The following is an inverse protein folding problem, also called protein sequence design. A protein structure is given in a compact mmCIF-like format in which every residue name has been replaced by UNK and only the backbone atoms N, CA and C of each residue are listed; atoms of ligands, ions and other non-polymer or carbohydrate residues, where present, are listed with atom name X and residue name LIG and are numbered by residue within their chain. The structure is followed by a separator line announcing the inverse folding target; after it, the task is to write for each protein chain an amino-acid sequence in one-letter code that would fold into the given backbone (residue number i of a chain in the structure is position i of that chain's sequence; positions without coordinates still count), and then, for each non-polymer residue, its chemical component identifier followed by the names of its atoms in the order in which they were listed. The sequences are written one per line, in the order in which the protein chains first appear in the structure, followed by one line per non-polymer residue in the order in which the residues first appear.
data_IF_354348366265
#
_entry.id   IF_354348366265
#
_cell.length_a   1.000
_cell.length_b   1.000
_cell.length_c   1.000
_cell.angle_alpha   90.00
_cell.angle_beta   90.00
_cell.angle_gamma   90.00
#
_symmetry.space_group_name_H-M   'P 1'
#
loop_
_entity.id
_entity.type
_entity.pdbx_description
1 polymer ?
#
# COMPACT_ATOMS: atom_id res chain seq x y z
N UNK A 1 13.08 4.15 -11.50
CA UNK A 1 12.01 3.70 -12.37
C UNK A 1 12.17 3.65 -13.73
N UNK A 2 12.41 2.37 -14.47
CA UNK A 2 12.72 3.04 -15.72
C UNK A 2 11.98 3.95 -16.42
N UNK A 3 12.57 4.54 -17.20
CA UNK A 3 12.16 6.07 -18.37
C UNK A 3 12.66 6.05 -19.75
N UNK A 4 12.46 6.79 -20.33
CA UNK A 4 12.28 7.02 -21.58
C UNK A 4 12.62 8.33 -21.84
N UNK A 5 13.17 9.00 -22.70
CA UNK A 5 13.08 10.40 -22.84
C UNK A 5 12.94 10.89 -24.45
N UNK A 6 12.02 11.40 -24.63
CA UNK A 6 12.02 11.84 -25.80
C UNK A 6 13.13 13.30 -26.28
N UNK A 7 13.66 12.78 -27.14
CA UNK A 7 15.48 14.24 -27.29
C UNK A 7 14.51 15.04 -27.57
N UNK A 8 13.76 15.60 -28.37
CA UNK A 8 12.62 16.76 -28.97
C UNK A 8 12.21 17.46 -28.25
N UNK A 9 11.52 16.92 -27.25
CA UNK A 9 10.51 17.54 -26.50
C UNK A 9 11.13 17.60 -24.51
N UNK A 10 11.88 16.92 -24.61
CA UNK A 10 13.09 16.79 -23.26
C UNK A 10 12.28 15.99 -22.30
N UNK A 11 10.96 15.33 -22.40
CA UNK A 11 9.80 14.88 -21.53
C UNK A 11 10.44 13.69 -21.31
N UNK A 12 10.67 13.11 -20.34
CA UNK A 12 10.45 11.39 -19.33
C UNK A 12 9.45 11.03 -19.57
N UNK A 13 9.28 10.04 -19.84
CA UNK A 13 8.16 9.09 -19.65
C UNK A 13 8.32 7.48 -18.64
N UNK A 14 7.79 7.63 -17.97
CA UNK A 14 7.91 6.28 -16.84
C UNK A 14 7.33 4.70 -17.47
N UNK A 15 7.88 4.04 -17.63
CA UNK A 15 7.56 2.69 -18.36
C UNK A 15 6.88 1.32 -16.95
N UNK A 16 5.95 1.38 -17.45
CA UNK A 16 5.39 0.39 -17.17
C UNK A 16 5.95 -1.08 -17.36
N UNK A 17 5.52 -1.98 -16.43
CA UNK A 17 5.94 -3.54 -16.92
C UNK A 17 5.73 -4.09 -18.46
N UNK A 18 4.38 -4.08 -19.36
CA UNK A 18 3.93 -3.75 -20.57
C UNK A 18 3.90 -2.20 -20.27
N UNK A 19 4.55 -1.78 -21.21
CA UNK A 19 4.56 -0.06 -21.93
C UNK A 19 4.45 -0.36 -23.14
N UNK A 20 3.04 0.81 -23.73
CA UNK A 20 3.21 0.60 -25.34
C UNK A 20 3.65 2.04 -26.12
N UNK A 21 3.64 1.94 -27.08
CA UNK A 21 4.41 3.42 -27.32
C UNK A 21 3.48 3.03 -28.85
N UNK A 22 2.95 4.43 -29.22
CA UNK A 22 2.30 4.61 -30.66
C UNK A 22 1.31 6.00 -30.51
N UNK A 23 0.82 6.24 -31.67
CA UNK A 23 0.00 7.29 -31.90
C UNK A 23 -1.21 7.82 -31.24
N UNK A 24 -1.76 6.54 -30.52
CA UNK A 24 -3.65 6.53 -30.18
C UNK A 24 -3.44 6.91 -28.84
N UNK A 25 -3.57 7.70 -27.80
CA UNK A 25 -3.68 8.13 -26.46
C UNK A 25 -4.73 6.83 -26.00
N UNK A 26 -5.33 6.58 -26.22
CA UNK A 26 -6.42 5.02 -25.57
C UNK A 26 -5.91 3.95 -25.78
N UNK A 27 -4.71 3.61 -26.35
CA UNK A 27 -3.88 2.50 -27.08
C UNK A 27 -2.40 2.43 -26.33
N UNK A 28 -2.12 3.44 -25.96
CA UNK A 28 -0.55 3.93 -26.01
C UNK A 28 -0.66 4.49 -24.51
N UNK A 29 0.26 3.93 -23.75
CA UNK A 29 1.22 4.80 -22.59
C UNK A 29 2.11 6.05 -22.63
N UNK A 30 2.39 5.50 -23.97
CA UNK A 30 3.31 7.02 -24.49
C UNK A 30 2.87 7.23 -25.99
N UNK A 31 2.44 8.47 -26.19
CA UNK A 31 1.82 9.35 -27.26
C UNK A 31 3.15 10.21 -28.04
N UNK A 32 3.57 9.17 -29.33
CA UNK A 32 4.25 9.64 -30.15
C UNK A 32 3.47 10.10 -31.60
N UNK A 33 3.15 11.47 -31.34
CA UNK A 33 1.97 11.98 -32.43
C UNK A 33 3.16 11.71 -34.18
N UNK A 34 2.66 11.21 -34.81
CA UNK A 34 3.45 11.56 -36.46
C UNK A 34 2.42 10.78 -36.92
N UNK A 35 2.25 10.60 -38.35
CA UNK A 35 1.26 10.48 -39.17
C UNK A 35 1.76 8.66 -39.97
N UNK A 36 3.31 8.71 -39.67
CA UNK A 36 4.40 7.31 -39.92
C UNK A 36 4.18 6.77 -38.29
N UNK A 37 3.73 7.19 -37.72
CA UNK A 37 3.74 6.02 -35.67
C UNK A 37 2.46 5.05 -36.12
N UNK A 38 2.31 3.95 -36.10
CA UNK A 38 1.16 2.84 -35.96
C UNK A 38 0.51 3.46 -34.58
N UNK A 39 -0.97 2.97 -34.53
CA UNK A 39 -1.92 3.55 -33.42
C UNK A 39 -1.25 2.76 -31.94
N UNK A 40 -0.49 1.49 -32.06
CA UNK A 40 0.38 0.52 -31.30
C UNK A 40 1.48 0.84 -31.63
N UNK A 41 2.84 1.22 -31.71
CA UNK A 41 3.67 1.08 -32.38
C UNK A 41 5.08 0.07 -32.05
N UNK A 42 5.34 0.16 -30.71
CA UNK A 42 5.82 -1.09 -30.04
C UNK A 42 5.80 -1.58 -28.84
N UNK A 43 5.55 -2.25 -27.69
CA UNK A 43 5.95 -2.22 -26.48
C UNK A 43 7.46 -2.50 -26.41
N UNK A 44 6.93 -1.71 -24.89
CA UNK A 44 8.74 -2.46 -23.93
C UNK A 44 8.12 -3.21 -22.53
N UNK A 45 9.08 -4.03 -22.76
CA UNK A 45 8.52 -5.06 -21.79
C UNK A 45 9.53 -5.80 -20.35
N UNK A 46 9.22 -5.83 -19.34
CA UNK A 46 10.01 -6.25 -18.61
C UNK A 46 10.05 -7.64 -18.34
N UNK A 47 11.42 -8.53 -18.68
CA UNK A 47 11.41 -10.02 -18.72
C UNK A 47 11.76 -10.69 -17.27
N UNK A 48 11.90 -9.64 -15.92
CA UNK A 48 12.30 -10.06 -15.20
C UNK A 48 13.82 -9.69 -14.51
N UNK A 49 14.53 -9.62 -15.73
CA UNK A 49 15.94 -9.40 -15.67
C UNK A 49 16.08 -8.35 -16.50
N UNK A 50 15.80 -7.98 -17.30
CA UNK A 50 15.93 -7.00 -18.42
C UNK A 50 14.81 -5.62 -19.47
N UNK A 51 14.98 -4.93 -19.86
CA UNK A 51 14.27 -4.31 -20.65
C UNK A 51 13.81 -4.77 -22.07
N UNK A 52 13.07 -5.23 -22.56
CA UNK A 52 13.20 -5.95 -24.05
C UNK A 52 12.30 -4.72 -25.41
N UNK A 53 12.72 -4.28 -26.17
CA UNK A 53 11.54 -3.85 -27.08
C UNK A 53 11.40 -4.68 -28.49
N UNK A 54 9.67 -4.52 -28.54
CA UNK A 54 8.83 -5.07 -29.61
C UNK A 54 8.64 -4.82 -30.82
N UNK A 55 8.94 -5.04 -31.80
CA UNK A 55 7.90 -3.55 -32.93
C UNK A 55 7.34 -4.50 -33.35
N UNK A 56 5.80 -3.62 -33.02
CA UNK A 56 4.32 -4.09 -33.88
C UNK A 56 3.55 -3.14 -34.65
N UNK A 57 4.76 -2.32 -35.41
CA UNK A 57 4.30 -1.47 -36.30
C UNK A 57 4.31 -1.62 -38.16
N UNK A 58 3.83 -1.01 -38.72
CA UNK A 58 3.85 -1.18 -39.95
C UNK A 58 5.01 -0.50 -40.84
N UNK A 59 5.53 0.81 -39.91
CA UNK A 59 6.63 1.02 -40.88
C UNK A 59 8.04 0.98 -40.59
N UNK A 60 8.40 0.44 -39.02
CA UNK A 60 9.31 0.15 -38.85
C UNK A 60 9.67 0.26 -37.19
N UNK A 61 10.61 -0.06 -36.51
CA UNK A 61 11.17 0.54 -35.30
C UNK A 61 12.73 0.31 -35.41
N UNK A 62 13.55 1.03 -35.10
CA UNK A 62 14.89 1.05 -34.88
C UNK A 62 15.70 1.52 -33.66
N UNK A 63 16.71 0.66 -33.51
CA UNK A 63 17.39 0.28 -31.99
C UNK A 63 18.72 1.11 -32.45
N UNK A 64 19.08 2.38 -32.31
CA UNK A 64 20.18 3.42 -32.91
C UNK A 64 19.91 3.10 -34.60
N UNK A 65 21.16 2.48 -35.01
CA UNK A 65 20.98 2.14 -36.64
C UNK A 65 20.00 1.12 -37.17
N UNK A 66 20.18 -0.07 -36.11
CA UNK A 66 19.38 -1.11 -36.73
C UNK A 66 18.21 -1.32 -36.54
N UNK A 67 17.70 -1.49 -37.56
CA UNK A 67 16.22 -1.93 -37.81
C UNK A 67 15.39 -3.25 -36.96
N UNK A 68 14.68 -3.30 -36.38
CA UNK A 68 14.48 -4.42 -35.51
C UNK A 68 13.20 -5.39 -36.37
N UNK A 69 13.62 -6.55 -36.19
CA UNK A 69 12.42 -7.57 -36.49
C UNK A 69 10.82 -7.29 -36.31
N UNK A 70 9.91 -7.07 -37.04
CA UNK A 70 8.91 -7.41 -36.45
C UNK A 70 8.67 -8.40 -35.61
N UNK A 71 7.88 -8.08 -34.66
CA UNK A 71 6.95 -9.16 -33.76
C UNK A 71 8.28 -9.64 -32.95
N UNK A 72 9.73 -9.99 -33.02
CA UNK A 72 10.68 -9.89 -32.07
C UNK A 72 11.22 -9.16 -30.91
N UNK A 73 11.17 -9.86 -29.83
CA UNK A 73 11.89 -8.84 -28.68
C UNK A 73 13.22 -8.66 -29.11
N UNK A 74 14.01 -7.59 -28.58
CA UNK A 74 15.11 -6.92 -28.30
C UNK A 74 15.39 -6.40 -27.63
N UNK A 75 16.24 -7.09 -26.91
CA UNK A 75 17.21 -6.18 -25.43
C UNK A 75 17.37 -5.06 -25.69
N UNK A 76 17.11 -4.02 -24.76
CA UNK A 76 17.66 -2.31 -24.82
C UNK A 76 18.29 -2.59 -23.50
N UNK A 77 19.39 -1.68 -23.69
CA UNK A 77 20.77 -1.09 -22.78
C UNK A 77 20.45 0.35 -22.54
N UNK A 78 20.87 0.89 -21.15
CA UNK A 78 20.83 2.30 -20.87
C UNK A 78 21.64 3.05 -22.09
N UNK A 79 21.03 3.94 -22.42
CA UNK A 79 21.77 4.60 -23.35
C UNK A 79 21.12 4.52 -25.08
N UNK A 80 20.60 3.44 -24.92
CA UNK A 80 20.09 3.05 -26.24
C UNK A 80 18.81 4.17 -27.02
N UNK A 81 19.34 4.19 -28.05
CA UNK A 81 18.18 5.40 -28.96
C UNK A 81 17.07 4.67 -29.52
N UNK A 82 15.87 4.65 -29.20
CA UNK A 82 14.67 4.16 -30.04
C UNK A 82 13.96 5.09 -30.94
N UNK A 83 14.09 4.64 -32.49
CA UNK A 83 13.54 5.86 -33.36
C UNK A 83 12.00 5.07 -33.89
N UNK A 84 11.07 5.83 -33.72
CA UNK A 84 9.70 5.12 -34.33
C UNK A 84 9.72 5.81 -35.46
N UNK A 85 8.48 4.54 -36.69
CA UNK A 85 8.27 4.74 -37.57
C UNK A 85 9.55 4.97 -39.00
N UNK A 86 10.37 5.84 -38.79
CA UNK A 86 11.72 6.19 -39.77
C UNK A 86 13.65 6.63 -38.89
N UNK A 87 14.31 6.45 -39.43
CA UNK A 87 15.20 6.15 -38.80
C UNK A 87 16.08 7.84 -38.54
N UNK A 88 15.60 8.68 -39.10
CA UNK A 88 15.90 10.34 -39.16
C UNK A 88 14.49 10.77 -38.19
N UNK A 89 13.75 10.48 -37.14
CA UNK A 89 12.55 10.87 -36.66
C UNK A 89 13.54 11.09 -35.45
N UNK A 90 13.07 11.97 -34.57
CA UNK A 90 13.87 12.28 -33.14
C UNK A 90 13.25 10.69 -32.27
N UNK A 91 14.53 10.30 -31.51
CA UNK A 91 14.50 9.12 -31.06
C UNK A 91 13.84 9.17 -29.27
N UNK A 92 13.49 8.46 -29.09
CA UNK A 92 13.52 8.07 -27.17
C UNK A 92 14.51 7.57 -26.82
N UNK A 93 15.63 8.11 -26.34
CA UNK A 93 16.48 7.64 -25.56
C UNK A 93 16.14 6.65 -24.20
N UNK A 94 16.62 5.60 -23.42
CA UNK A 94 16.47 5.25 -22.66
C UNK A 94 17.28 5.66 -21.49
N UNK A 95 16.82 6.22 -20.03
CA UNK A 95 17.45 6.80 -19.51
C UNK A 95 17.76 6.10 -17.89
N UNK A 96 16.70 5.59 -18.21
CA UNK A 96 17.03 4.61 -16.38
C UNK A 96 16.11 3.34 -16.89
N UNK A 97 17.22 2.14 -16.51
CA UNK A 97 17.40 0.49 -16.75
C UNK A 97 16.22 -0.08 -14.97
N UNK A 98 16.23 0.81 -14.43
CA UNK A 98 15.91 0.03 -13.44
C UNK A 98 13.96 -0.90 -13.12
N UNK A 99 13.52 -2.01 -12.65
CA UNK A 99 12.72 -2.60 -12.72
C UNK A 99 11.36 -1.73 -12.71
N UNK A 100 10.56 -2.11 -13.36
CA UNK A 100 9.21 -1.58 -12.92
C UNK A 100 8.68 -1.36 -11.38
N UNK A 101 8.71 -0.12 -11.14
CA UNK A 101 8.09 0.25 -9.70
C UNK A 101 7.10 1.16 -9.93
N UNK A 102 6.27 0.72 -9.05
CA UNK A 102 4.57 1.82 -8.48
C UNK A 102 5.19 2.72 -7.91
N UNK A 103 4.23 4.12 -7.87
CA UNK A 103 4.81 5.24 -7.19
C UNK A 103 3.68 6.26 -7.37
N UNK A 104 3.62 7.12 -6.37
CA UNK A 104 2.93 8.27 -6.50
C UNK A 104 3.90 9.50 -7.58
N UNK A 105 3.84 9.84 -8.86
CA UNK A 105 4.86 10.54 -9.22
C UNK A 105 4.34 12.49 -9.34
N UNK A 106 4.96 13.10 -8.37
CA UNK A 106 5.16 14.25 -8.22
C UNK A 106 4.42 15.22 -9.20
N UNK A 107 3.89 16.08 -9.44
CA UNK A 107 3.47 16.86 -10.54
C UNK A 107 3.67 18.44 -10.39
N UNK A 108 4.53 18.75 -9.26
CA UNK A 108 5.22 20.22 -9.04
C UNK A 108 6.22 19.91 -8.41
N UNK A 109 7.31 20.89 -8.43
CA UNK A 109 8.49 20.81 -8.00
C UNK A 109 8.47 19.93 -7.19
N UNK A 110 8.11 21.19 -5.78
CA UNK A 110 7.70 21.43 -4.38
C UNK A 110 7.23 20.10 -3.98
N UNK A 111 6.94 19.22 -4.44
CA UNK A 111 6.34 17.84 -3.93
C UNK A 111 7.08 16.59 -4.38
N UNK A 112 8.00 15.76 -3.44
CA UNK A 112 8.65 14.39 -3.64
C UNK A 112 7.69 13.66 -4.50
N UNK A 113 8.44 12.70 -5.28
CA UNK A 113 7.69 11.34 -5.80
C UNK A 113 7.43 10.25 -4.39
N UNK A 114 6.82 9.76 -4.23
CA UNK A 114 6.53 8.73 -3.14
C UNK A 114 6.76 6.78 -3.90
N UNK A 115 7.14 6.88 -3.61
CA UNK A 115 7.41 4.94 -3.91
C UNK A 115 6.18 4.86 -3.26
N UNK A 116 5.56 3.10 -4.34
CA UNK A 116 4.39 2.77 -3.81
C UNK A 116 4.79 1.84 -2.28
N UNK A 117 4.47 1.98 -1.29
CA UNK A 117 4.71 0.95 -0.06
C UNK A 117 3.33 0.57 0.38
N UNK A 118 3.22 -0.62 1.35
CA UNK A 118 1.93 -0.97 1.93
C UNK A 118 1.14 -0.48 2.45
N UNK A 119 1.78 0.66 3.08
CA UNK A 119 0.97 1.85 3.70
C UNK A 119 1.88 3.18 3.69
N UNK A 120 0.92 4.08 2.70
CA UNK A 120 1.59 5.53 2.83
C UNK A 120 1.07 6.89 3.29
N UNK A 121 1.25 7.81 4.24
CA UNK A 121 0.57 8.53 5.01
C UNK A 121 0.62 9.76 4.31
N UNK A 122 -0.06 10.25 3.65
CA UNK A 122 -0.30 11.51 2.61
C UNK A 122 -0.66 12.39 3.46
N UNK A 123 -0.19 14.15 3.34
CA UNK A 123 0.60 13.99 2.72
C UNK A 123 2.44 13.72 3.15
N UNK A 124 2.21 13.39 4.45
CA UNK A 124 3.37 13.10 5.47
C UNK A 124 3.49 11.93 6.56
N UNK A 125 4.03 11.53 7.07
CA UNK A 125 3.91 10.48 8.48
C UNK A 125 3.31 11.26 9.52
N UNK A 126 3.95 12.51 9.82
CA UNK A 126 3.73 13.34 10.93
C UNK A 126 2.21 14.13 10.39
N UNK A 127 1.65 14.52 9.93
CA UNK A 127 0.44 14.93 9.45
C UNK A 127 -0.15 14.45 8.66
N UNK A 128 -0.78 13.17 8.99
CA UNK A 128 -1.42 12.53 7.63
C UNK A 128 -3.07 12.96 7.52
N UNK A 129 -3.89 13.34 6.50
CA UNK A 129 -4.75 13.46 5.93
C UNK A 129 -5.51 12.35 4.89
N UNK A 130 -4.35 11.50 4.76
CA UNK A 130 -5.33 10.50 4.15
C UNK A 130 -3.74 9.12 4.24
N UNK A 131 -4.43 7.48 4.14
CA UNK A 131 -3.72 6.76 3.73
C UNK A 131 -3.53 5.92 2.30
N UNK A 132 -2.86 5.29 2.04
CA UNK A 132 -3.08 4.66 0.61
C UNK A 132 -2.23 2.59 1.50
N UNK A 133 -3.06 2.32 1.06
CA UNK A 133 -2.54 0.63 1.35
C UNK A 133 -3.28 -0.38 0.68
N UNK A 134 -2.34 -1.16 -0.14
CA UNK A 134 -2.86 -2.32 -1.16
C UNK A 134 -3.65 -3.30 -0.08
N UNK A 135 -4.80 -3.81 -0.90
CA UNK A 135 -5.63 -4.70 -0.21
C UNK A 135 -5.55 -5.65 -1.48
N UNK A 136 -5.14 -6.83 -0.36
CA UNK A 136 -4.86 -8.71 -1.40
C UNK A 136 -6.58 -8.67 -1.85
N UNK A 137 -7.08 -8.55 -0.89
CA UNK A 137 -9.01 -8.97 -1.09
C UNK A 137 -8.99 -8.85 -2.24
N UNK A 138 -8.86 -7.13 -2.52
CA UNK A 138 -9.36 -6.57 -3.31
C UNK A 138 -8.38 -6.54 -5.14
N UNK A 139 -7.04 -6.55 -4.52
CA UNK A 139 -6.02 -6.81 -5.80
C UNK A 139 -6.13 -5.22 -6.26
N UNK A 140 -5.99 -4.40 -5.21
CA UNK A 140 -5.76 -2.90 -5.26
C UNK A 140 -5.99 -1.90 -4.24
N UNK A 141 -4.99 -0.75 -4.63
CA UNK A 141 -4.77 0.30 -4.02
C UNK A 141 -6.32 1.37 -3.43
N UNK A 142 -6.57 1.15 -1.93
CA UNK A 142 -7.26 2.17 -1.56
C UNK A 142 -6.36 3.26 -0.62
N UNK A 143 -7.54 4.32 -1.31
CA UNK A 143 -7.22 5.61 -0.60
C UNK A 143 -8.43 5.76 0.74
N UNK A 144 -8.25 5.90 1.78
CA UNK A 144 -8.17 6.03 3.01
C UNK A 144 -8.60 7.44 2.97
N UNK A 145 -9.45 8.43 3.12
CA UNK A 145 -9.46 9.61 4.16
C UNK A 145 -9.24 9.77 5.38
N UNK A 146 -8.63 10.32 6.21
CA UNK A 146 -8.68 10.59 7.53
C UNK A 146 -10.16 11.40 8.24
N UNK A 147 -10.43 12.46 7.75
CA UNK A 147 -10.81 13.80 7.82
C UNK A 147 -12.56 13.11 7.96
N UNK A 148 -12.79 11.53 8.20
CA UNK A 148 -14.19 11.19 7.99
C UNK A 148 -14.56 10.44 9.43
N UNK A 149 -15.38 10.42 9.54
CA UNK A 149 -16.22 9.88 11.51
C UNK A 149 -16.07 7.77 10.51
N UNK A 150 -15.89 7.78 9.38
CA UNK A 150 -16.42 6.41 9.07
C UNK A 150 -15.29 6.30 7.76
N UNK A 151 -14.54 5.73 8.07
CA UNK A 151 -13.25 5.32 7.32
C UNK A 151 -13.56 4.25 5.83
N UNK A 152 -14.39 3.49 6.22
CA UNK A 152 -14.90 1.96 5.26
C UNK A 152 -15.93 2.79 4.19
N UNK A 153 -17.08 3.91 4.96
CA UNK A 153 -17.58 4.39 3.58
C UNK A 153 -17.11 5.48 2.49
N UNK A 154 -15.66 5.75 2.86
CA UNK A 154 -14.91 7.18 2.37
C UNK A 154 -13.60 5.99 1.64
N UNK A 155 -13.45 5.28 1.82
CA UNK A 155 -12.66 4.70 1.17
C UNK A 155 -12.64 4.58 -0.70
N UNK A 156 -11.81 4.76 -1.22
CA UNK A 156 -11.56 4.65 -2.62
C UNK A 156 -10.72 3.88 -3.23
N UNK A 157 -11.07 2.92 -4.53
CA UNK A 157 -10.38 2.28 -4.98
C UNK A 157 -9.26 3.61 -6.18
N UNK A 158 -7.89 3.04 -5.94
CA UNK A 158 -7.05 4.14 -6.74
C UNK A 158 -6.48 3.14 -7.96
N UNK A 159 -6.48 3.98 -9.71
CA UNK A 159 -6.34 3.28 -10.28
C UNK A 159 -5.11 4.10 -11.04
N UNK A 160 -4.76 3.56 -12.08
CA UNK A 160 -2.98 4.26 -13.07
C UNK A 160 -3.40 5.45 -13.69
N UNK A 161 -2.89 6.73 -13.27
CA UNK A 161 -3.15 8.07 -13.82
C UNK A 161 -4.09 8.94 -13.02
N UNK A 162 -4.95 8.65 -11.86
CA UNK A 162 -5.66 9.37 -10.87
C UNK A 162 -4.62 9.92 -10.35
N UNK A 163 -4.99 11.42 -9.87
CA UNK A 163 -4.37 12.50 -9.51
C UNK A 163 -5.27 12.14 -7.73
N UNK A 164 -4.20 12.47 -6.77
CA UNK A 164 -3.54 12.61 -5.51
C UNK A 164 -3.31 14.29 -4.93
N UNK A 165 -4.17 14.86 -4.37
CA UNK A 165 -4.07 16.15 -3.78
C UNK A 165 -4.02 16.06 -2.16
N UNK A 166 -3.34 16.22 -1.62
CA UNK A 166 -3.01 16.17 0.00
C UNK A 166 -1.76 17.08 0.20
N UNK A 167 -2.41 18.02 1.73
CA UNK A 167 -1.30 19.23 2.19
C UNK A 167 -0.81 20.16 0.81
N UNK A 168 -1.09 20.79 -0.19
CA UNK A 168 -0.65 21.52 -0.84
C UNK A 168 -0.09 20.66 -2.30
N UNK A 169 0.13 19.34 -1.79
CA UNK A 169 1.31 18.58 -2.57
C UNK A 169 0.19 17.68 -3.90
N UNK A 170 0.94 17.70 -5.13
CA UNK A 170 -0.02 16.89 -5.89
C UNK A 170 0.60 15.74 -6.93
N UNK A 171 0.31 14.65 -6.50
CA UNK A 171 0.79 13.65 -7.07
C UNK A 171 -0.21 12.76 -8.22
N UNK A 172 0.64 12.41 -9.61
CA UNK A 172 -0.24 11.63 -10.25
C UNK A 172 -0.03 10.20 -10.21
N UNK A 173 -0.93 9.02 -9.72
CA UNK A 173 -0.61 7.56 -9.41
C UNK A 173 -0.01 6.78 -10.63
N UNK A 174 1.03 6.35 -10.18
CA UNK A 174 1.83 5.72 -11.47
C UNK A 174 1.96 4.44 -10.82
N UNK A 175 0.81 2.94 -11.76
CA UNK A 175 1.09 1.46 -11.46
C UNK A 175 1.99 1.66 -12.17
N UNK A 176 2.64 0.36 -12.09
CA UNK A 176 3.64 -0.09 -13.01
C UNK A 176 2.99 -1.72 -13.27
N UNK A 177 2.74 -2.29 -12.44
CA UNK A 177 2.05 -3.57 -13.25
C UNK A 177 0.98 -3.24 -14.05
N UNK A 178 0.67 -4.13 -14.95
CA UNK A 178 -1.05 -4.20 -15.94
C UNK A 178 -1.27 -5.54 -15.37
N UNK A 179 -2.64 -5.09 -15.18
CA UNK A 179 -3.99 -5.58 -15.19
C UNK A 179 -4.17 -7.17 -15.53
N UNK A 180 -3.20 -7.58 -16.51
CA UNK A 180 -3.35 -8.58 -17.03
C UNK A 180 -2.21 -9.59 -16.84
N UNK A 181 -1.35 -9.35 -15.28
CA UNK A 181 -0.83 -10.29 -15.07
C UNK A 181 -1.13 -10.86 -14.02
N UNK A 182 -1.36 -12.70 -14.43
CA UNK A 182 -2.49 -13.34 -13.83
C UNK A 182 -1.44 -13.55 -12.37
N UNK A 183 -1.74 -12.81 -11.19
CA UNK A 183 -0.81 -12.93 -10.16
C UNK A 183 -1.54 -14.35 -8.99
N UNK A 184 -0.29 -15.31 -8.54
CA UNK A 184 -0.46 -16.05 -7.81
C UNK A 184 -1.30 -15.59 -6.27
N UNK A 185 -2.65 -15.63 -6.23
CA UNK A 185 -3.28 -15.36 -5.35
C UNK A 185 -2.58 -16.35 -3.72
N UNK A 186 -1.20 -15.68 -3.23
CA UNK A 186 -1.08 -15.90 -1.99
C UNK A 186 -1.97 -15.19 -1.00
N UNK A 187 -2.60 -15.91 -0.10
CA UNK A 187 -3.44 -15.64 1.14
C UNK A 187 -2.43 -15.24 2.13
N UNK A 188 -2.84 -14.26 2.75
CA UNK A 188 -1.44 -14.10 3.94
C UNK A 188 -1.49 -15.43 4.89
N UNK A 189 0.01 -16.12 5.30
CA UNK A 189 -0.11 -17.22 5.90
C UNK A 189 -0.05 -16.97 6.92
N UNK A 190 -0.72 -16.14 7.91
CA UNK A 190 -0.40 -15.66 9.44
C UNK A 190 -2.24 -15.46 9.57
N UNK A 191 -3.05 -15.81 10.54
CA UNK A 191 -4.19 -15.50 10.69
C UNK A 191 -4.19 -14.51 12.49
N UNK A 192 -4.75 -13.72 12.69
CA UNK A 192 -4.65 -12.85 13.89
C UNK A 192 -4.63 -14.08 15.07
N UNK A 193 -5.51 -14.53 14.86
CA UNK A 193 -6.02 -16.15 15.98
C UNK A 193 -3.93 -16.57 16.31
N UNK A 194 -3.22 -16.70 15.24
CA UNK A 194 -2.22 -17.01 15.74
C UNK A 194 -1.02 -16.27 16.64
N UNK A 195 -1.13 -15.15 16.93
CA UNK A 195 -0.39 -14.05 17.32
C UNK A 195 -1.09 -13.73 19.08
N UNK A 196 -0.31 -13.83 19.69
CA UNK A 196 -0.51 -13.64 21.42
C UNK A 196 0.00 -11.87 21.30
N UNK A 197 -0.92 -10.81 21.69
CA UNK A 197 -0.46 -9.82 21.42
C UNK A 197 -0.05 -9.21 23.35
N UNK A 198 1.46 -8.85 23.23
CA UNK A 198 1.49 -8.74 24.73
C UNK A 198 1.75 -6.95 25.13
N UNK A 199 0.41 -6.27 26.08
CA UNK A 199 0.96 -5.32 25.98
C UNK A 199 1.75 -5.21 27.76
N UNK A 200 2.20 -4.36 27.82
CA UNK A 200 2.88 -4.09 28.83
C UNK A 200 2.88 -2.55 29.36
N UNK A 201 1.88 -1.88 30.43
CA UNK A 201 1.72 -0.86 31.07
C UNK A 201 2.89 -0.28 32.00
N UNK A 202 3.04 0.94 31.94
CA UNK A 202 3.88 1.70 32.90
C UNK A 202 2.85 1.40 34.36
N UNK A 203 3.35 2.09 35.29
CA UNK A 203 2.86 1.79 36.76
C UNK A 203 1.56 2.95 36.43
N UNK A 204 1.60 4.24 36.21
CA UNK A 204 1.32 5.72 36.13
C UNK A 204 0.27 5.46 34.61
N UNK A 205 0.52 4.60 33.82
CA UNK A 205 -0.26 4.14 32.30
C UNK A 205 0.20 5.31 31.45
N UNK A 206 1.41 6.20 31.84
CA UNK A 206 1.71 6.89 30.30
C UNK A 206 2.29 6.22 29.21
N UNK A 207 2.89 5.43 29.51
CA UNK A 207 3.59 4.62 28.64
C UNK A 207 2.99 3.21 28.14
N UNK A 208 2.71 2.47 26.86
CA UNK A 208 2.44 1.41 26.55
C UNK A 208 3.32 0.57 25.47
N UNK A 209 3.85 -0.40 25.99
CA UNK A 209 4.74 -1.51 25.55
C UNK A 209 3.85 -2.41 24.95
N UNK A 210 4.30 -2.64 23.30
CA UNK A 210 3.71 -4.13 22.68
C UNK A 210 4.45 -4.74 22.19
N UNK A 211 4.57 -5.93 22.46
CA UNK A 211 4.98 -7.18 21.77
C UNK A 211 4.13 -8.25 21.47
N UNK A 212 4.70 -8.91 20.00
CA UNK A 212 3.60 -10.10 18.81
C UNK A 212 4.08 -11.07 19.73
N UNK A 213 3.68 -12.10 19.84
CA UNK A 213 4.30 -13.59 20.14
C UNK A 213 3.10 -14.84 19.05
N UNK A 214 4.04 -15.70 18.55
CA UNK A 214 3.55 -16.38 17.09
C UNK A 214 4.35 -17.30 17.13
N UNK A 215 4.22 -18.29 17.53
CA UNK A 215 4.97 -19.45 17.76
C UNK A 215 6.42 -19.64 18.45
N UNK A 216 7.72 -19.80 18.19
CA UNK A 216 8.87 -19.84 19.05
C UNK A 216 9.02 -18.35 18.57
N UNK A 217 8.72 -17.66 17.55
CA UNK A 217 8.71 -16.13 17.61
C UNK A 217 8.65 -14.84 18.58
N UNK A 218 9.63 -14.16 19.00
CA UNK A 218 8.78 -12.78 19.67
C UNK A 218 9.44 -11.67 18.70
N UNK A 219 8.38 -10.30 18.96
CA UNK A 219 8.77 -9.23 18.19
C UNK A 219 8.24 -8.11 19.33
N UNK A 220 9.07 -6.99 19.73
CA UNK A 220 9.67 -6.36 20.49
C UNK A 220 8.92 -4.78 19.83
N UNK A 221 7.72 -4.77 19.56
CA UNK A 221 7.13 -3.13 18.51
C UNK A 221 7.64 -1.87 19.93
N UNK A 222 8.51 -2.05 21.03
CA UNK A 222 8.52 -0.39 21.86
C UNK A 222 7.38 -0.06 22.41
N UNK A 223 7.44 1.31 22.76
CA UNK A 223 6.64 2.01 23.23
C UNK A 223 6.27 3.00 22.23
N UNK A 224 4.71 2.85 21.73
CA UNK A 224 3.70 3.82 21.17
C UNK A 224 2.55 3.92 21.20
N UNK A 225 2.29 5.46 21.54
CA UNK A 225 0.70 6.33 21.72
C UNK A 225 -0.78 5.34 21.12
N UNK A 226 -0.18 4.98 19.75
CA UNK A 226 -1.09 3.93 18.86
C UNK A 226 -1.29 2.52 20.12
N UNK A 227 -0.42 2.09 20.69
CA UNK A 227 -0.42 0.51 21.41
C UNK A 227 -1.43 0.78 22.52
N UNK A 228 -1.81 2.15 23.09
CA UNK A 228 -2.80 2.51 24.19
C UNK A 228 -4.15 2.78 23.42
N UNK A 229 -4.25 2.66 22.13
CA UNK A 229 -5.58 2.22 21.59
C UNK A 229 -5.85 0.76 21.79
N UNK A 230 -5.22 0.28 21.24
CA UNK A 230 -5.26 -1.81 21.61
C UNK A 230 -5.41 -1.90 22.44
N UNK A 231 -4.46 -1.58 23.45
CA UNK A 231 -4.65 -2.14 24.75
C UNK A 231 -5.95 -1.60 25.53
N UNK A 232 -6.62 -0.28 25.16
CA UNK A 232 -7.73 0.26 25.62
C UNK A 232 -8.77 -0.61 25.04
N UNK A 233 -8.83 -0.82 23.82
CA UNK A 233 -10.03 -1.82 23.38
C UNK A 233 -9.86 -3.43 23.75
N UNK A 234 -8.40 -3.68 24.26
CA UNK A 234 -8.52 -5.00 24.48
C UNK A 234 -9.24 -5.18 25.78
N UNK A 235 -9.12 -4.49 27.05
CA UNK A 235 -9.31 -4.76 27.92
C UNK A 235 -10.94 -4.39 28.20
N UNK A 236 -11.72 -3.35 27.77
CA UNK A 236 -12.93 -3.33 27.79
C UNK A 236 -13.34 -5.03 27.18
N UNK A 237 -13.16 -5.62 25.82
CA UNK A 237 -12.74 -6.82 25.85
C UNK A 237 -12.87 -8.11 26.92
N UNK A 238 -11.44 -7.66 27.58
CA UNK A 238 -11.56 -8.99 28.60
C UNK A 238 -12.40 -8.51 30.23
N UNK A 239 -13.00 -6.96 29.77
CA UNK A 239 -13.84 -6.55 30.91
C UNK A 239 -15.26 -7.19 30.76
N UNK A 240 -15.73 -7.21 29.31
CA UNK A 240 -17.11 -7.81 29.35
C UNK A 240 -16.80 -9.30 29.07
N UNK A 241 -16.15 -9.65 29.20
CA UNK A 241 -15.63 -11.75 29.01
C UNK A 241 -15.57 -11.65 30.50
N UNK A 242 -14.77 -11.41 31.34
CA UNK A 242 -15.18 -11.18 32.36
C UNK A 242 -16.21 -11.43 33.98
N UNK A 243 -17.07 -10.37 33.01
CA UNK A 243 -18.14 -10.20 33.00
C UNK A 243 -19.54 -11.36 32.69
N UNK A 244 -18.85 -11.95 32.21
CA UNK A 244 -19.88 -13.43 31.46
C UNK A 244 -20.48 -12.94 30.51
N UNK A 245 -19.89 -11.95 29.21
CA UNK A 245 -20.58 -11.69 28.12
C UNK A 245 -19.95 -12.79 26.68
N UNK A 246 -21.01 -12.91 26.04
CA UNK A 246 -20.37 -14.24 25.06
C UNK A 246 -19.05 -13.04 23.75
N UNK A 247 -18.91 -13.75 23.18
CA UNK A 247 -17.38 -13.98 22.49
C UNK A 247 -18.19 -12.57 21.17
N UNK A 248 -19.13 -12.90 20.84
CA UNK A 248 -20.24 -12.13 20.14
C UNK A 248 -19.94 -10.21 20.54
N UNK A 249 -20.34 -10.78 21.38
CA UNK A 249 -21.09 -9.08 22.20
C UNK A 249 -19.62 -8.78 23.00
N UNK A 250 -18.68 -9.42 23.72
CA UNK A 250 -17.78 -8.39 24.04
C UNK A 250 -16.61 -7.53 23.27
N UNK A 251 -16.11 -6.65 23.99
CA UNK A 251 -15.59 -5.58 23.64
C UNK A 251 -15.78 -4.51 22.58
N UNK A 252 -17.53 -4.49 22.27
CA UNK A 252 -17.51 -3.48 21.29
C UNK A 252 -18.43 -2.25 22.28
N UNK A 253 -17.34 -1.04 22.00
CA UNK A 253 -17.57 0.35 22.09
C UNK A 253 -17.93 1.30 21.30
N UNK A 254 -19.12 2.47 21.40
CA UNK A 254 -19.14 3.10 21.03
C UNK A 254 -18.25 4.15 20.62
N UNK A 255 -18.16 4.62 19.17
CA UNK A 255 -17.08 5.79 18.64
C UNK A 255 -16.97 6.97 19.49
N UNK A 256 -18.75 7.39 19.74
CA UNK A 256 -18.49 8.58 20.80
C UNK A 256 -18.12 8.85 22.16
N UNK A 257 -18.42 7.21 22.66
CA UNK A 257 -17.65 6.59 24.17
C UNK A 257 -16.33 6.29 23.97
N UNK A 258 -15.51 6.05 22.95
CA UNK A 258 -14.08 5.71 22.70
C UNK A 258 -13.31 7.04 22.60
N UNK A 259 -14.05 7.84 22.12
CA UNK A 259 -13.53 9.42 21.56
C UNK A 259 -13.31 10.17 23.37
N UNK A 260 -14.11 10.22 24.08
CA UNK A 260 -14.01 10.34 25.57
C UNK A 260 -13.17 9.90 25.94
N UNK A 261 -13.27 8.34 26.29
CA UNK A 261 -12.29 7.46 26.89
C UNK A 261 -11.04 8.32 26.72
N UNK A 262 -10.80 8.06 25.81
CA UNK A 262 -9.30 8.51 25.02
C UNK A 262 -9.41 10.10 24.69
N UNK A 263 -9.71 10.88 24.95
CA UNK A 263 -9.79 12.31 24.86
C UNK A 263 -9.16 13.13 23.16
N UNK A 264 -9.98 11.93 22.28
CA UNK A 264 -9.54 12.39 21.07
C UNK A 264 -10.52 12.41 20.19
N UNK A 265 -10.42 12.93 19.27
CA UNK A 265 -11.29 12.76 18.07
C UNK A 265 -11.00 11.84 16.96
N UNK A 266 -12.33 11.13 15.92
CA UNK A 266 -11.95 9.93 15.30
C UNK A 266 -10.87 10.52 14.47
N UNK A 267 -10.74 11.36 13.25
CA UNK A 267 -9.30 11.35 12.66
C UNK A 267 -8.33 10.96 13.18
N UNK A 268 -7.84 11.39 14.58
CA UNK A 268 -6.64 10.95 15.44
C UNK A 268 -6.72 9.33 16.00
N UNK A 269 -7.90 8.80 16.37
CA UNK A 269 -8.21 7.42 16.26
C UNK A 269 -7.35 6.50 15.21
N UNK A 270 -8.23 7.16 13.90
CA UNK A 270 -7.82 6.47 12.53
C UNK A 270 -6.40 6.88 12.38
N UNK A 271 -6.05 7.92 12.74
CA UNK A 271 -4.54 7.44 12.15
C UNK A 271 -3.46 6.87 12.97
N UNK A 272 -4.11 6.76 14.76
CA UNK A 272 -3.65 5.63 15.58
C UNK A 272 -3.65 4.25 14.98
N UNK A 273 -4.86 3.83 14.51
CA UNK A 273 -5.74 1.87 13.75
C UNK A 273 -4.71 2.43 12.66
N UNK A 274 -3.99 3.16 11.14
CA UNK A 274 -3.23 2.98 10.61
C UNK A 274 -2.07 2.96 11.27
N UNK A 275 -1.18 3.99 12.08
CA UNK A 275 -0.02 3.35 12.44
C UNK A 275 0.30 1.97 13.10
N UNK A 276 -0.58 1.67 13.97
CA UNK A 276 -0.79 0.34 14.22
C UNK A 276 -0.68 -0.49 13.58
N UNK A 277 -1.78 -0.62 12.06
CA UNK A 277 -1.35 -1.94 11.47
C UNK A 277 -0.09 -1.56 10.25
N UNK A 278 0.40 -0.33 10.30
CA UNK A 278 1.80 -0.53 9.52
C UNK A 278 2.80 -0.80 9.97
N UNK A 279 2.84 -0.60 11.57
CA UNK A 279 3.72 -1.04 12.54
C UNK A 279 3.67 -3.10 12.62
N UNK A 280 2.51 -3.16 12.82
CA UNK A 280 2.57 -4.51 12.66
C UNK A 280 2.84 -5.13 11.48
N UNK A 281 2.38 -5.25 10.50
CA UNK A 281 2.08 -5.73 8.74
C UNK A 281 3.72 -5.57 8.93
N UNK A 282 4.62 -4.39 8.56
CA UNK A 282 6.13 -4.26 8.52
C UNK A 282 7.22 -5.15 9.15
N UNK A 283 6.44 -5.61 10.78
CA UNK A 283 6.89 -6.22 11.45
C UNK A 283 6.59 -7.62 11.67
N UNK A 284 5.86 -8.21 10.52
CA UNK A 284 5.28 -9.13 10.63
C UNK A 284 5.81 -9.91 8.91
N UNK A 285 6.56 -9.25 8.57
CA UNK A 285 6.94 -9.47 6.87
C UNK A 285 5.53 -9.27 5.70
N UNK A 286 4.81 -8.48 6.26
CA UNK A 286 3.45 -8.18 5.17
C UNK A 286 2.24 -9.87 5.53
N UNK A 287 2.79 -10.44 6.21
CA UNK A 287 1.71 -11.81 6.02
C UNK A 287 0.70 -11.85 6.77
N UNK A 288 -0.03 -11.09 7.23
CA UNK A 288 -1.06 -10.58 8.46
C UNK A 288 -2.11 -9.71 7.74
N UNK A 289 -3.11 -9.83 7.54
CA UNK A 289 -4.30 -8.94 7.40
C UNK A 289 -4.73 -8.34 8.12
N UNK A 290 -3.53 -6.92 7.93
CA UNK A 290 -3.77 -6.07 9.11
C UNK A 290 -5.41 -5.50 10.02
N UNK A 291 -6.52 -5.32 8.52
CA UNK A 291 -7.32 -5.11 8.76
C UNK A 291 -8.73 -5.55 9.72
N UNK A 292 -8.26 -6.75 10.25
CA UNK A 292 -8.73 -7.54 11.43
C UNK A 292 -8.55 -7.08 12.37
N UNK A 293 -7.33 -6.58 12.70
CA UNK A 293 -7.07 -6.15 14.00
C UNK A 293 -7.58 -5.30 14.44
N UNK A 294 -8.86 -4.66 14.25
CA UNK A 294 -9.69 -3.60 14.42
C UNK A 294 -10.60 -3.79 14.00
N UNK A 295 -12.23 -4.57 14.61
CA UNK A 295 -13.25 -5.18 14.11
C UNK A 295 -14.39 -3.45 14.12
N UNK A 296 -15.16 -3.28 13.31
CA UNK A 296 -15.98 -1.93 12.99
C UNK A 296 -17.43 -2.45 12.52
N UNK A 297 -18.37 -1.78 13.12
CA UNK A 297 -19.44 -2.15 12.97
C UNK A 297 -20.67 -1.31 13.44
N UNK A 298 -21.61 -0.81 13.19
CA UNK A 298 -22.75 0.21 13.33
C UNK A 298 -22.51 1.83 14.21
N UNK A 299 -21.11 1.78 13.69
CA UNK A 299 -20.47 2.95 14.86
C UNK A 299 -20.29 2.74 15.99
N UNK A 300 -19.27 1.08 15.84
CA UNK A 300 -18.53 0.71 16.83
C UNK A 300 -17.33 -0.29 16.47
N UNK A 301 -16.48 -0.43 17.55
CA UNK A 301 -15.19 -0.74 17.20
C UNK A 301 -15.06 -1.74 18.42
N UNK A 302 -14.32 -2.60 18.06
CA UNK A 302 -13.63 -3.28 19.20
C UNK A 302 -12.01 -3.60 18.83
N UNK A 303 -11.34 -4.41 19.72
CA UNK A 303 -9.82 -5.53 19.68
C UNK A 303 -10.42 -6.84 18.54
N UNK A 304 -9.66 -6.62 17.29
CA UNK A 304 -10.34 -8.00 16.60
C UNK A 304 -9.26 -9.29 17.42
N UNK A 305 -7.83 -9.24 18.20
CA UNK A 305 -7.42 -10.43 18.38
C UNK A 305 -8.00 -11.32 19.47
N UNK A 306 -8.11 -12.87 20.05
CA UNK A 306 -8.64 -13.26 20.40
C UNK A 306 -7.87 -13.45 21.85
N UNK A 307 -6.16 -13.50 21.38
CA UNK A 307 -4.99 -13.50 22.04
C UNK A 307 -4.16 -12.68 22.69
N UNK A 308 -4.53 -12.03 23.84
CA UNK A 308 -3.71 -10.65 24.42
C UNK A 308 -3.52 -11.15 26.00
N UNK A 309 -2.71 -10.43 26.46
CA UNK A 309 -2.09 -10.29 27.92
C UNK A 309 -1.67 -8.61 28.27
N UNK A 310 -2.63 -8.39 29.35
CA UNK A 310 -2.04 -6.94 29.54
C UNK A 310 -1.45 -6.50 30.66
N UNK A 311 0.00 -6.47 31.16
CA UNK A 311 0.48 -6.29 31.97
C UNK A 311 0.61 -4.96 32.50
N UNK A 312 0.44 -4.49 33.40
CA UNK A 312 0.64 -3.14 34.81
C UNK A 312 1.63 -3.37 35.48
N UNK A 313 3.09 -3.03 35.06
CA UNK A 313 4.72 -3.73 36.13
C UNK A 313 4.26 -5.26 35.46
N UNK A 314 4.67 -5.68 36.61
CA UNK A 314 4.65 -7.11 36.65
C UNK A 314 3.61 -7.91 36.57
N UNK A 315 2.37 -6.97 36.93
CA UNK A 315 1.31 -8.25 37.28
C UNK A 315 -0.10 -8.12 36.10
N UNK A 316 0.12 -9.37 35.87
CA UNK A 316 -1.37 -9.75 34.94
C UNK A 316 -2.61 -9.26 35.28
N UNK A 317 -2.69 -7.96 34.44
CA UNK A 317 -3.79 -7.15 34.92
C UNK A 317 -5.23 -7.86 33.83
N UNK A 318 -5.40 -8.30 32.46
CA UNK A 318 -6.22 -8.38 31.81
C UNK A 318 -5.69 -9.52 31.22
N UNK A 319 -6.53 -10.45 30.81
CA UNK A 319 -6.56 -11.64 29.86
C UNK A 319 -8.08 -12.10 29.26
N UNK A 320 -7.90 -12.42 28.25
CA UNK A 320 -9.69 -13.27 27.58
C UNK A 320 -9.07 -14.79 28.11
N UNK A 321 -10.26 -14.84 29.23
CA UNK A 321 -10.57 -16.36 29.39
C UNK A 321 -9.90 -17.31 28.46
N UNK A 322 -9.40 -18.16 28.90
CA UNK A 322 -8.69 -19.84 28.04
C UNK A 322 -10.00 -20.21 27.84
N UNK A 323 -9.99 -20.49 26.31
CA UNK A 323 -11.43 -21.46 25.71
C UNK A 323 -11.71 -22.66 26.78
N UNK A 324 -10.32 -23.33 27.33
CA UNK A 324 -10.86 -24.61 28.40
C UNK A 324 -11.33 -24.53 29.81
N UNK A 325 -11.72 -23.08 30.36
CA UNK A 325 -12.04 -23.18 31.48
C UNK A 325 -13.68 -22.87 31.40
N UNK A 326 -14.24 -23.39 30.21
CA UNK A 326 -15.64 -23.11 29.95
C UNK A 326 -16.44 -24.33 30.17
N UNK A 327 -15.42 -25.19 30.67
CA UNK A 327 -16.12 -26.93 30.67
C UNK A 327 -15.24 -27.12 32.53
N UNK A 328 -16.39 -26.79 33.10
CA UNK A 328 -15.99 -27.41 34.67
C UNK A 328 -17.45 -27.04 35.37
#
# INVERSE_FOLDING_TARGET
MAQLRDTNTKRSFSLRTHHTIGRCAERSDTVVSSPITSRIHLSMEWDGDHWNVRDLSKNGTWLGAKRLQPNESVPVRLGDTIHVGAPDMPPLEFIDDQPPSSGLIATTDDTPDLPLEPFIFLPSADNPQAVLIYSYHRHSWLLHPMEHDNVQSNERVIHHGDYLRYGGHEWQVFLAETEQVTEINIAPEKKLEDIEFIFDLSRDEENTGLQLQFGSKQVNLGERSHHYLLMHLARIRAADAGNGYDQKTQGWIDNEQLKKDLGMDMPHINIMIFRARKQITENLEHTLDSDQLIERGKGRMRFGSPKFRIFKGESLAYALPSADASVR
#
